data_IF_784823335689
#
_entry.id   IF_784823335689
#
_cell.length_a   1.000
_cell.length_b   1.000
_cell.length_c   1.000
_cell.angle_alpha   90.00
_cell.angle_beta   90.00
_cell.angle_gamma   90.00
#
_symmetry.space_group_name_H-M   'P 1'
#
loop_
_entity.id
_entity.type
_entity.pdbx_description
1 polymer ?
#
# COMPACT_ATOMS: atom_id res chain seq x y z
N UNK A 1 -11.58 -21.59 -8.24
CA UNK A 1 -10.73 -22.23 -8.57
C UNK A 1 -10.48 -21.30 -9.57
N UNK A 2 -9.33 -20.23 -9.22
CA UNK A 2 -8.93 -19.43 -10.55
C UNK A 2 -7.83 -19.10 -10.07
N UNK A 3 -7.00 -20.35 -10.94
CA UNK A 3 -5.18 -20.26 -11.22
C UNK A 3 -5.31 -18.54 -11.45
N UNK A 4 -4.28 -17.97 -10.84
CA UNK A 4 -3.41 -17.19 -11.40
C UNK A 4 -2.51 -17.64 -12.66
N UNK A 5 -2.66 -17.58 -13.89
CA UNK A 5 -2.33 -18.35 -15.04
C UNK A 5 -0.81 -17.64 -15.34
N UNK A 6 -0.05 -17.98 -15.06
CA UNK A 6 1.46 -16.91 -15.15
C UNK A 6 1.76 -17.13 -16.52
N UNK A 7 2.01 -15.98 -16.96
CA UNK A 7 1.91 -15.84 -18.49
C UNK A 7 3.68 -16.20 -19.02
N UNK A 8 3.96 -17.36 -20.13
CA UNK A 8 4.90 -17.91 -20.52
C UNK A 8 5.67 -16.81 -21.04
N UNK A 9 6.91 -16.85 -21.79
CA UNK A 9 7.36 -15.63 -22.12
C UNK A 9 7.64 -16.76 -23.95
N UNK A 10 6.56 -16.10 -25.03
CA UNK A 10 6.11 -16.69 -25.97
C UNK A 10 7.92 -17.29 -26.88
N UNK A 11 8.49 -16.31 -27.50
CA UNK A 11 9.63 -17.03 -27.66
C UNK A 11 10.52 -17.87 -27.07
N UNK A 12 10.92 -18.07 -25.75
CA UNK A 12 11.40 -19.21 -25.08
C UNK A 12 10.82 -20.77 -25.61
N UNK A 13 9.01 -20.10 -25.28
CA UNK A 13 7.70 -21.60 -25.22
C UNK A 13 8.09 -22.04 -26.59
N UNK A 14 7.70 -21.29 -27.82
CA UNK A 14 8.49 -21.76 -29.12
C UNK A 14 9.76 -22.55 -29.23
N UNK A 15 10.79 -21.87 -28.57
CA UNK A 15 11.50 -22.55 -28.74
C UNK A 15 11.59 -23.76 -27.78
N UNK A 16 10.84 -24.47 -26.93
CA UNK A 16 10.81 -25.70 -25.95
C UNK A 16 11.24 -25.45 -24.62
N UNK A 17 11.57 -23.84 -24.25
CA UNK A 17 11.81 -23.55 -22.74
C UNK A 17 10.33 -22.71 -22.32
N UNK A 18 10.53 -23.34 -21.16
CA UNK A 18 9.33 -22.47 -20.00
C UNK A 18 10.06 -21.55 -19.46
N UNK A 19 10.08 -20.40 -20.03
CA UNK A 19 10.21 -18.92 -19.36
C UNK A 19 9.52 -18.14 -18.86
N UNK A 20 9.16 -17.61 -17.40
CA UNK A 20 8.25 -16.78 -17.32
C UNK A 20 8.77 -15.61 -17.89
N UNK A 21 7.23 -14.39 -18.39
CA UNK A 21 7.22 -14.04 -18.90
C UNK A 21 7.01 -12.41 -17.31
N UNK A 22 8.11 -11.19 -18.07
CA UNK A 22 8.08 -10.20 -17.26
C UNK A 22 7.37 -9.04 -17.90
N UNK A 23 7.63 -8.92 -19.21
CA UNK A 23 7.16 -8.06 -20.26
C UNK A 23 6.06 -8.56 -21.31
N UNK A 24 5.39 -7.74 -21.71
CA UNK A 24 4.07 -7.86 -22.87
C UNK A 24 4.37 -6.62 -23.66
N UNK A 25 4.69 -7.13 -24.86
CA UNK A 25 4.73 -5.55 -26.35
C UNK A 25 3.38 -5.53 -26.65
N UNK A 26 2.89 -4.30 -26.44
CA UNK A 26 1.44 -3.79 -26.79
C UNK A 26 1.42 -4.14 -28.38
N UNK A 27 2.12 -3.82 -29.31
CA UNK A 27 2.32 -3.81 -30.80
C UNK A 27 2.93 -5.15 -31.52
N UNK A 28 3.25 -6.19 -30.40
CA UNK A 28 3.90 -7.45 -31.03
C UNK A 28 3.05 -8.20 -30.28
N UNK A 29 2.08 -8.08 -29.34
CA UNK A 29 1.22 -8.86 -28.55
C UNK A 29 1.72 -10.24 -28.42
N UNK A 30 3.03 -10.14 -27.80
CA UNK A 30 3.79 -10.82 -27.31
C UNK A 30 4.44 -10.80 -26.21
N UNK A 31 4.76 -12.06 -25.28
CA UNK A 31 5.26 -11.77 -23.97
C UNK A 31 6.74 -12.63 -24.58
N UNK A 32 7.58 -11.48 -23.51
CA UNK A 32 9.41 -11.42 -23.38
C UNK A 32 9.60 -11.64 -21.62
N UNK A 33 10.31 -12.49 -21.74
CA UNK A 33 11.25 -12.72 -20.37
C UNK A 33 12.50 -11.51 -20.66
N UNK A 34 12.97 -11.60 -19.78
CA UNK A 34 14.33 -10.70 -19.72
C UNK A 34 15.11 -10.87 -20.68
N UNK A 35 15.59 -12.04 -21.25
CA UNK A 35 16.59 -12.33 -22.05
C UNK A 35 16.30 -11.79 -23.44
N UNK A 36 14.70 -12.04 -23.44
CA UNK A 36 14.02 -11.72 -25.14
C UNK A 36 13.53 -10.57 -25.22
N UNK A 37 13.06 -9.41 -24.13
CA UNK A 37 13.02 -8.76 -24.41
C UNK A 37 13.89 -7.24 -24.52
N UNK A 38 14.94 -7.64 -24.17
CA UNK A 38 15.87 -6.62 -24.49
C UNK A 38 16.75 -6.64 -26.22
N UNK A 39 16.61 -7.68 -26.94
CA UNK A 39 17.59 -8.12 -28.23
C UNK A 39 16.00 -7.13 -29.07
N UNK A 40 14.25 -7.05 -28.34
CA UNK A 40 12.75 -6.74 -28.90
C UNK A 40 13.74 -4.87 -29.31
N UNK A 41 13.50 -4.64 -27.95
CA UNK A 41 13.65 -3.48 -27.32
C UNK A 41 15.22 -2.81 -28.51
N UNK A 42 15.94 -3.18 -28.21
CA UNK A 42 17.61 -2.99 -28.95
C UNK A 42 17.50 -2.85 -30.61
N UNK A 43 16.46 -3.79 -30.95
CA UNK A 43 16.21 -3.70 -32.34
C UNK A 43 15.78 -2.26 -32.92
N UNK A 44 16.62 -1.80 -34.14
CA UNK A 44 15.83 -0.75 -35.20
C UNK A 44 14.33 -0.76 -35.53
N UNK A 45 14.42 -2.01 -35.85
CA UNK A 45 12.63 -2.45 -35.89
C UNK A 45 11.45 -2.09 -35.03
N UNK A 46 11.92 -1.99 -33.67
CA UNK A 46 10.96 -2.53 -32.70
C UNK A 46 11.14 -1.41 -31.54
N UNK A 47 12.30 -1.10 -31.40
CA UNK A 47 12.19 0.19 -30.64
C UNK A 47 11.70 1.21 -29.86
N UNK A 48 10.32 1.04 -30.80
CA UNK A 48 9.65 2.39 -30.71
C UNK A 48 8.16 1.68 -30.28
N UNK A 49 7.94 0.52 -30.30
CA UNK A 49 7.36 -0.27 -29.15
C UNK A 49 7.04 -0.34 -27.95
N UNK A 50 5.57 -0.12 -27.10
CA UNK A 50 5.68 0.09 -26.02
C UNK A 50 5.54 -1.34 -25.35
N UNK A 51 6.02 -1.34 -24.46
CA UNK A 51 5.83 -2.63 -23.66
C UNK A 51 5.23 -2.09 -21.93
N UNK A 52 4.91 -3.10 -21.64
CA UNK A 52 3.81 -3.12 -19.83
C UNK A 52 4.41 -4.06 -19.62
N UNK A 53 4.77 -4.40 -18.03
CA UNK A 53 5.09 -5.49 -17.07
C UNK A 53 3.81 -6.85 -17.40
N UNK A 54 3.84 -8.03 -17.34
CA UNK A 54 3.15 -8.62 -17.19
C UNK A 54 2.30 -8.71 -15.92
N UNK A 55 2.27 -7.85 -14.88
CA UNK A 55 1.51 -7.74 -13.79
C UNK A 55 0.82 -7.01 -14.57
N UNK A 56 1.18 -5.39 -15.35
CA UNK A 56 0.38 -4.26 -15.80
C UNK A 56 -0.47 -5.18 -16.99
N UNK A 57 -0.12 -6.22 -17.50
CA UNK A 57 -1.19 -6.80 -18.34
C UNK A 57 -2.04 -7.25 -17.53
N UNK A 58 -2.00 -7.69 -16.42
CA UNK A 58 -3.03 -8.75 -15.27
C UNK A 58 -4.09 -7.49 -15.22
N UNK A 59 -3.62 -6.13 -15.00
CA UNK A 59 -4.65 -4.74 -14.81
C UNK A 59 -5.16 -4.37 -15.51
N UNK A 60 -4.68 -4.68 -17.34
CA UNK A 60 -5.68 -4.23 -17.92
C UNK A 60 -7.29 -4.49 -18.40
N UNK A 61 -7.94 -4.04 -18.76
CA UNK A 61 -9.37 -4.77 -18.86
C UNK A 61 -9.39 -6.04 -19.44
N UNK A 62 -9.95 -7.04 -19.06
CA UNK A 62 -10.10 -8.69 -19.60
C UNK A 62 -9.66 -8.66 -21.25
N UNK A 63 -11.34 -7.50 -21.74
CA UNK A 63 -10.71 -7.62 -23.29
C UNK A 63 -9.38 -7.28 -23.79
N UNK A 64 -8.32 -6.64 -23.28
CA UNK A 64 -7.11 -6.60 -23.58
C UNK A 64 -6.10 -7.61 -23.59
N UNK A 65 -6.90 -8.91 -22.20
CA UNK A 65 -6.18 -9.62 -22.08
C UNK A 65 -6.52 -11.05 -22.84
N UNK A 66 -8.05 -10.64 -23.37
CA UNK A 66 -8.46 -11.81 -24.17
C UNK A 66 -7.65 -12.05 -25.93
N UNK A 67 -7.02 -10.88 -26.46
CA UNK A 67 -6.68 -10.61 -27.34
C UNK A 67 -7.84 -10.67 -28.74
N UNK A 68 -7.45 -9.10 -29.19
CA UNK A 68 -7.76 -8.53 -30.17
C UNK A 68 -7.12 -7.42 -30.58
N UNK A 69 -5.86 -7.69 -31.41
CA UNK A 69 -4.76 -6.30 -31.96
C UNK A 69 -6.40 -5.39 -32.76
N UNK A 70 -7.56 -5.65 -33.11
CA UNK A 70 -8.45 -5.09 -33.75
C UNK A 70 -9.65 -5.59 -33.46
N UNK A 71 -10.62 -4.32 -33.52
CA UNK A 71 -11.85 -4.51 -32.92
C UNK A 71 -12.73 -5.40 -34.17
N UNK A 72 -13.49 -6.58 -33.23
CA UNK A 72 -14.06 -7.79 -33.97
C UNK A 72 -14.88 -7.42 -34.91
N UNK A 73 -15.80 -6.18 -34.81
CA UNK A 73 -16.67 -5.64 -35.66
C UNK A 73 -16.20 -5.23 -37.40
N UNK A 74 -15.31 -4.38 -37.22
CA UNK A 74 -14.43 -3.91 -37.99
C UNK A 74 -13.31 -4.30 -38.61
N UNK A 75 -12.41 -5.25 -37.72
CA UNK A 75 -11.41 -5.71 -38.26
C UNK A 75 -10.11 -4.65 -38.10
N UNK A 76 -10.61 -3.44 -37.67
CA UNK A 76 -9.44 -2.10 -37.07
C UNK A 76 -8.94 -1.99 -35.42
N UNK A 77 -7.32 -1.13 -36.05
CA UNK A 77 -6.66 -1.51 -34.57
C UNK A 77 -7.60 -0.84 -33.95
N UNK A 78 -7.76 -1.43 -32.39
CA UNK A 78 -8.19 -0.08 -31.69
C UNK A 78 -7.20 1.62 -31.27
N UNK A 79 -8.42 2.57 -31.17
CA UNK A 79 -7.59 3.89 -31.30
C UNK A 79 -7.92 4.45 -30.28
N UNK A 80 -9.10 4.31 -29.82
CA UNK A 80 -9.98 5.05 -28.45
C UNK A 80 -10.43 4.45 -27.63
N UNK A 81 -10.65 4.47 -26.55
CA UNK A 81 -11.26 4.02 -25.51
C UNK A 81 -12.75 4.92 -25.29
N UNK A 82 -13.92 3.94 -25.32
CA UNK A 82 -15.18 4.56 -24.32
C UNK A 82 -15.36 4.38 -23.09
N UNK A 83 -15.09 5.47 -22.39
CA UNK A 83 -15.42 5.31 -20.72
C UNK A 83 -17.05 5.13 -20.70
N UNK A 84 -17.74 5.53 -21.01
CA UNK A 84 -19.46 4.74 -20.63
C UNK A 84 -19.44 3.26 -20.76
N UNK A 85 -18.83 2.72 -21.69
CA UNK A 85 -19.21 1.07 -21.80
C UNK A 85 -17.59 0.64 -21.64
N UNK A 86 -16.48 1.26 -20.84
CA UNK A 86 -15.37 1.10 -20.60
C UNK A 86 -14.77 -0.28 -21.42
N UNK A 87 -14.68 0.07 -22.61
CA UNK A 87 -13.92 -0.61 -24.11
C UNK A 87 -13.40 0.05 -24.98
N UNK A 88 -12.53 -0.65 -25.45
CA UNK A 88 -11.68 0.24 -26.63
C UNK A 88 -12.19 0.12 -27.93
N UNK A 89 -11.91 1.25 -29.05
CA UNK A 89 -13.03 1.41 -29.92
C UNK A 89 -11.76 1.33 -31.39
N UNK A 90 -12.32 1.15 -32.13
CA UNK A 90 -11.56 1.24 -33.49
C UNK A 90 -12.52 3.25 -34.19
N UNK A 91 -11.82 3.52 -34.51
CA UNK A 91 -12.55 5.07 -34.90
C UNK A 91 -14.01 4.73 -35.88
N UNK A 92 -14.25 3.70 -36.34
CA UNK A 92 -15.51 3.26 -37.02
C UNK A 92 -16.68 2.80 -35.79
N UNK A 93 -16.08 2.57 -34.61
CA UNK A 93 -17.47 1.89 -33.55
C UNK A 93 -17.92 3.55 -33.31
N UNK A 94 -17.62 4.36 -33.26
CA UNK A 94 -17.67 5.82 -32.87
C UNK A 94 -18.89 5.95 -33.92
N UNK A 95 -18.77 6.16 -35.33
CA UNK A 95 -19.67 6.19 -36.09
C UNK A 95 -21.27 5.07 -36.10
N UNK A 96 -20.81 3.79 -35.43
CA UNK A 96 -21.88 2.92 -35.73
C UNK A 96 -22.61 2.24 -33.91
N UNK A 97 -21.38 2.06 -33.07
CA UNK A 97 -22.26 1.38 -32.01
C UNK A 97 -22.32 2.84 -30.48
N UNK A 98 -21.16 3.85 -30.76
CA UNK A 98 -21.15 4.58 -29.85
C UNK A 98 -21.06 6.10 -30.24
N UNK A 99 -22.33 6.28 -30.99
CA UNK A 99 -22.98 7.52 -31.54
C UNK A 99 -23.42 8.62 -29.88
N UNK A 100 -23.47 8.11 -29.13
CA UNK A 100 -24.13 8.04 -27.94
C UNK A 100 -23.43 8.54 -26.88
N UNK A 101 -22.17 8.00 -26.81
CA UNK A 101 -21.52 8.28 -26.05
C UNK A 101 -20.30 9.16 -26.10
N UNK A 102 -20.53 10.55 -24.90
CA UNK A 102 -19.30 10.99 -25.10
C UNK A 102 -17.83 10.81 -24.25
N UNK A 103 -17.04 12.12 -24.39
CA UNK A 103 -16.20 11.88 -23.97
C UNK A 103 -15.01 10.90 -24.28
N UNK A 104 -15.03 10.02 -25.52
CA UNK A 104 -13.99 9.05 -25.84
C UNK A 104 -12.32 9.74 -25.85
N UNK A 105 -11.97 8.89 -25.09
CA UNK A 105 -10.13 9.18 -25.20
C UNK A 105 -9.23 8.43 -25.74
N UNK A 106 -7.77 8.96 -26.50
CA UNK A 106 -7.31 8.33 -27.13
C UNK A 106 -6.81 6.97 -26.33
N UNK A 107 -7.10 6.21 -27.21
CA UNK A 107 -6.32 4.73 -25.96
C UNK A 107 -4.89 5.05 -25.54
N UNK A 108 -3.99 5.48 -26.26
CA UNK A 108 -2.86 6.17 -25.62
C UNK A 108 -2.70 7.01 -24.83
N UNK A 109 -3.72 7.96 -24.26
CA UNK A 109 -3.74 8.76 -23.33
C UNK A 109 -4.32 7.40 -21.67
N UNK A 110 -5.15 6.20 -21.90
CA UNK A 110 -5.59 5.47 -20.99
C UNK A 110 -3.87 4.55 -21.07
N UNK A 111 -3.55 4.35 -21.55
CA UNK A 111 -1.98 3.52 -21.60
C UNK A 111 -1.37 4.44 -20.94
N UNK A 112 -1.19 5.65 -20.93
CA UNK A 112 0.06 6.91 -20.47
C UNK A 112 -0.04 6.74 -18.68
N UNK A 113 -1.58 7.15 -18.48
CA UNK A 113 -2.21 7.15 -16.90
C UNK A 113 -1.76 6.11 -16.22
N UNK A 114 -1.74 4.48 -16.87
CA UNK A 114 -1.72 3.42 -16.55
C UNK A 114 0.03 3.06 -16.40
N UNK A 115 0.72 3.97 -16.23
CA UNK A 115 2.30 4.23 -15.73
C UNK A 115 1.85 4.62 -14.50
N UNK A 116 1.88 3.66 -13.99
CA UNK A 116 2.02 3.38 -12.19
C UNK A 116 3.60 5.03 -12.09
N UNK A 117 3.13 5.74 -11.36
CA UNK A 117 4.53 7.14 -11.13
C UNK A 117 5.55 5.76 -11.12
N UNK A 118 6.58 5.89 -11.79
CA UNK A 118 8.09 5.06 -11.69
C UNK A 118 8.77 5.11 -10.24
N UNK A 119 8.66 4.49 -9.25
CA UNK A 119 9.24 4.12 -8.30
C UNK A 119 10.58 5.84 -7.91
N UNK A 120 11.24 5.71 -9.08
CA UNK A 120 12.00 7.30 -9.23
C UNK A 120 11.21 8.49 -8.99
N UNK A 121 10.00 8.30 -9.36
CA UNK A 121 9.41 9.79 -9.40
C UNK A 121 9.13 10.21 -7.96
N UNK A 122 8.80 9.21 -6.91
CA UNK A 122 8.37 9.45 -5.66
C UNK A 122 9.40 10.56 -4.70
N UNK A 123 8.92 11.60 -4.73
CA UNK A 123 9.59 12.80 -4.19
C UNK A 123 8.66 13.13 -3.07
N UNK A 124 8.85 13.01 -2.02
CA UNK A 124 7.93 13.80 -0.89
C UNK A 124 8.41 14.99 -0.68
N UNK A 125 7.89 15.91 -0.08
CA UNK A 125 8.19 17.35 0.48
C UNK A 125 7.68 17.52 2.18
N UNK A 126 8.38 18.04 2.94
CA UNK A 126 8.48 17.81 4.03
C UNK A 126 7.55 19.61 4.32
N UNK A 127 6.19 19.77 4.49
CA UNK A 127 5.35 20.00 4.57
C UNK A 127 5.23 20.64 5.91
N UNK A 128 4.94 19.69 7.01
CA UNK A 128 4.77 20.38 8.63
C UNK A 128 6.10 19.83 9.89
N UNK A 129 6.04 19.91 10.83
CA UNK A 129 6.87 19.36 12.06
C UNK A 129 5.64 19.30 12.74
N UNK A 130 5.41 18.30 13.76
CA UNK A 130 4.44 17.83 14.65
C UNK A 130 5.29 18.51 15.89
N UNK A 131 5.17 19.33 16.40
CA UNK A 131 5.90 19.43 17.64
C UNK A 131 4.47 19.59 18.98
N UNK A 132 4.74 19.11 20.04
CA UNK A 132 3.69 19.50 21.70
C UNK A 132 4.13 20.38 22.49
N UNK A 133 3.63 21.45 22.43
CA UNK A 133 4.89 22.75 22.99
C UNK A 133 4.02 22.76 24.62
N UNK A 134 3.12 22.06 25.16
CA UNK A 134 2.18 21.56 26.32
C UNK A 134 3.36 20.24 27.38
N UNK A 135 3.86 21.16 28.16
CA UNK A 135 4.02 20.32 29.45
C UNK A 135 3.68 18.91 29.31
N UNK A 136 3.64 18.25 28.82
CA UNK A 136 4.33 16.68 28.88
C UNK A 136 5.96 16.52 28.94
N UNK A 137 6.78 15.76 29.45
CA UNK A 137 7.90 15.90 30.07
C UNK A 137 8.17 14.60 28.90
N UNK A 138 7.77 13.80 28.34
CA UNK A 138 8.44 12.77 27.48
C UNK A 138 7.15 12.18 26.78
N UNK A 139 7.06 12.35 25.05
CA UNK A 139 6.22 11.67 24.37
C UNK A 139 7.52 10.75 23.49
N UNK A 140 6.60 9.52 23.43
CA UNK A 140 7.27 8.51 22.58
C UNK A 140 5.76 7.76 21.41
N UNK A 141 6.33 8.02 20.52
CA UNK A 141 5.08 7.75 19.46
C UNK A 141 5.47 6.56 18.83
N UNK A 142 4.72 5.59 19.08
CA UNK A 142 4.89 4.34 18.51
C UNK A 142 3.91 3.98 17.20
N UNK A 143 2.78 4.85 17.40
CA UNK A 143 1.31 4.37 16.15
C UNK A 143 0.98 6.12 15.96
N UNK A 144 0.97 6.36 14.48
CA UNK A 144 0.65 7.50 13.71
C UNK A 144 -0.45 7.61 12.86
N UNK A 145 -1.37 8.05 12.56
CA UNK A 145 -2.11 8.28 11.40
C UNK A 145 -2.97 9.59 10.81
N UNK A 146 -3.23 9.07 9.31
CA UNK A 146 -3.85 10.40 9.50
C UNK A 146 -5.87 10.14 8.67
N UNK A 147 -6.39 10.66 9.63
CA UNK A 147 -7.60 10.68 9.03
C UNK A 147 -8.64 11.20 8.12
N UNK A 148 -9.26 10.54 7.33
CA UNK A 148 -9.73 11.23 6.13
C UNK A 148 -9.73 12.48 5.96
N UNK A 149 -10.16 13.56 6.95
CA UNK A 149 -10.44 14.98 6.59
C UNK A 149 -9.19 15.66 7.72
N UNK A 150 -7.69 15.19 7.20
CA UNK A 150 -6.48 15.34 7.31
C UNK A 150 -6.23 15.74 8.57
N UNK A 151 -6.72 15.23 9.64
CA UNK A 151 -6.86 15.52 11.28
C UNK A 151 -5.52 14.26 11.58
N UNK A 152 -4.71 14.58 12.39
CA UNK A 152 -3.82 13.25 12.68
C UNK A 152 -4.07 12.77 14.32
N UNK A 153 -3.54 11.49 14.54
CA UNK A 153 -3.81 10.90 15.18
C UNK A 153 -2.37 10.11 15.91
N UNK A 154 -1.83 10.66 17.28
CA UNK A 154 -0.88 9.93 17.41
C UNK A 154 -0.83 9.44 18.86
N UNK A 155 -0.36 8.23 19.03
CA UNK A 155 -0.30 7.09 20.17
C UNK A 155 0.99 8.06 21.41
N UNK A 156 0.64 8.53 22.56
CA UNK A 156 1.78 8.80 23.42
C UNK A 156 2.02 7.72 24.19
N UNK A 157 3.21 6.68 24.13
CA UNK A 157 3.13 5.12 24.98
C UNK A 157 3.68 5.56 26.43
N UNK A 158 4.40 6.92 26.61
CA UNK A 158 4.33 6.80 27.98
C UNK A 158 3.60 7.19 28.84
N UNK A 159 2.18 7.71 28.23
CA UNK A 159 0.85 7.35 29.31
C UNK A 159 -0.03 6.70 28.74
N UNK A 160 -0.29 5.99 27.68
CA UNK A 160 -0.94 5.04 27.17
C UNK A 160 -2.05 5.59 26.78
N UNK A 161 -1.86 6.33 25.80
CA UNK A 161 -3.10 7.16 25.84
C UNK A 161 -2.99 7.95 23.93
N UNK A 162 -4.22 8.35 23.27
CA UNK A 162 -4.74 8.60 22.04
C UNK A 162 -4.96 9.91 22.21
N UNK A 163 -4.02 10.48 21.64
CA UNK A 163 -4.30 12.31 21.05
C UNK A 163 -4.97 12.51 19.56
N UNK A 164 -5.65 13.54 19.93
CA UNK A 164 -6.17 13.83 18.55
C UNK A 164 -5.55 15.63 18.37
N UNK A 165 -4.54 15.94 16.69
CA UNK A 165 -4.24 16.92 16.14
C UNK A 165 -4.99 17.28 15.06
N UNK A 166 -5.10 19.10 14.96
CA UNK A 166 -5.43 19.43 13.96
C UNK A 166 -4.60 19.30 12.50
N UNK A 167 -5.11 19.61 11.44
CA UNK A 167 -5.03 19.57 10.27
C UNK A 167 -3.69 20.72 10.10
N UNK A 168 -3.82 21.42 10.96
CA UNK A 168 -2.23 22.45 11.23
C UNK A 168 -1.06 21.78 12.32
N UNK A 169 -1.44 20.71 12.42
CA UNK A 169 -0.51 19.91 13.26
C UNK A 169 -0.16 19.92 14.75
N UNK A 170 -1.36 21.23 15.64
CA UNK A 170 -1.82 21.77 16.67
C UNK A 170 -2.41 20.52 17.39
N UNK A 171 -1.96 20.45 18.98
CA UNK A 171 -2.86 19.28 19.58
C UNK A 171 -4.11 19.68 19.87
N UNK A 172 -4.83 19.33 20.12
CA UNK A 172 -6.38 19.48 19.85
C UNK A 172 -6.67 19.17 21.15
N UNK A 173 -6.45 17.46 21.71
CA UNK A 173 -7.39 16.74 23.03
C UNK A 173 -6.79 15.39 23.07
N UNK A 174 -7.09 15.16 24.13
CA UNK A 174 -6.93 13.68 24.01
C UNK A 174 -7.94 13.28 24.33
N UNK A 175 -8.04 11.68 23.39
CA UNK A 175 -9.07 11.30 23.06
C UNK A 175 -9.29 9.84 23.78
N UNK A 176 -8.52 9.24 24.13
CA UNK A 176 -8.63 8.31 25.00
C UNK A 176 -7.49 7.73 26.07
N UNK A 177 -7.50 7.35 27.31
CA UNK A 177 -6.47 6.67 28.14
C UNK A 177 -6.45 5.48 28.23
N UNK A 178 -5.91 4.08 28.12
CA UNK A 178 -6.09 3.05 28.31
C UNK A 178 -5.05 2.43 29.24
N UNK A 179 -5.85 1.89 30.19
CA UNK A 179 -4.82 0.77 31.13
C UNK A 179 -3.65 0.23 31.03
N UNK A 180 -3.56 -0.73 29.92
CA UNK A 180 -3.02 -1.39 28.99
C UNK A 180 -2.22 -0.31 28.27
N UNK A 181 -1.26 -1.35 27.63
CA UNK A 181 -0.55 -0.94 26.92
C UNK A 181 -0.64 -0.67 24.93
N UNK A 182 -1.12 0.95 24.42
CA UNK A 182 -1.33 0.65 23.13
C UNK A 182 -0.05 0.27 22.21
N UNK A 183 0.02 -0.74 21.81
CA UNK A 183 1.31 -1.09 20.89
C UNK A 183 1.03 -0.59 19.29
N UNK A 184 -0.09 -0.62 18.48
CA UNK A 184 -0.42 -0.35 16.76
C UNK A 184 -1.84 0.50 16.99
N UNK A 185 -2.40 0.76 16.43
CA UNK A 185 -3.20 1.61 15.68
C UNK A 185 -3.99 1.66 14.10
N UNK A 186 -4.77 1.18 13.83
CA UNK A 186 -5.71 1.92 12.38
C UNK A 186 -6.90 2.29 12.73
N UNK A 187 -6.85 2.91 11.69
CA UNK A 187 -8.98 3.65 11.02
C UNK A 187 -9.05 2.27 10.85
N UNK A 188 -10.64 2.39 11.12
CA UNK A 188 -11.58 1.16 10.69
C UNK A 188 -12.64 1.61 9.96
N UNK A 189 -13.08 2.70 9.86
CA UNK A 189 -14.44 3.37 9.11
C UNK A 189 -14.59 4.66 10.15
N UNK A 190 -14.59 6.16 9.03
CA UNK A 190 -15.26 7.57 9.59
C UNK A 190 -14.71 7.48 10.69
N UNK A 191 -14.99 7.68 11.78
CA UNK A 191 -14.34 8.53 13.37
C UNK A 191 -14.09 6.90 14.02
N UNK A 192 -14.41 5.80 13.56
CA UNK A 192 -13.75 4.43 14.52
C UNK A 192 -12.49 4.06 14.37
N UNK A 193 -11.56 3.83 15.34
CA UNK A 193 -10.04 3.60 15.47
C UNK A 193 -10.41 1.99 16.18
N UNK A 194 -9.38 1.21 15.52
CA UNK A 194 -8.86 -0.06 16.14
C UNK A 194 -7.86 0.29 16.83
N UNK A 195 -7.70 -0.48 18.29
CA UNK A 195 -6.29 0.02 19.17
C UNK A 195 -5.82 -1.99 19.45
N UNK A 196 -4.51 -2.11 19.18
CA UNK A 196 -4.21 -3.03 19.41
C UNK A 196 -3.40 -3.05 20.99
N UNK A 197 -3.80 -3.61 21.79
CA UNK A 197 -3.62 -3.44 23.37
C UNK A 197 -2.33 -4.64 23.85
N UNK A 198 -0.99 -4.57 23.99
CA UNK A 198 -0.25 -5.19 23.91
C UNK A 198 -0.14 -6.07 25.36
N UNK A 199 0.37 -7.49 25.74
CA UNK A 199 0.06 -7.75 26.47
C UNK A 199 -1.36 -7.91 27.40
N UNK A 200 -2.26 -7.91 26.61
CA UNK A 200 -3.68 -8.31 27.61
C UNK A 200 -4.48 -8.71 26.45
N UNK A 201 -3.93 -9.85 25.33
CA UNK A 201 -5.12 -10.20 24.20
C UNK A 201 -6.70 -9.19 23.53
N UNK A 202 -5.90 -8.45 23.89
CA UNK A 202 -7.37 -7.08 23.55
C UNK A 202 -7.43 -6.23 22.36
N UNK A 203 -7.84 -6.02 21.45
CA UNK A 203 -8.00 -4.68 20.21
C UNK A 203 -9.57 -4.16 20.92
N UNK A 204 -9.45 -2.62 20.90
CA UNK A 204 -10.09 -1.78 21.46
C UNK A 204 -10.65 -1.26 20.26
N UNK A 205 -12.05 -0.98 20.15
CA UNK A 205 -12.83 -0.63 19.38
C UNK A 205 -13.16 0.92 19.72
N UNK A 206 -12.30 2.32 19.12
CA UNK A 206 -12.70 4.00 19.53
C UNK A 206 -13.38 4.65 18.86
N UNK A 207 -14.24 5.25 19.44
CA UNK A 207 -14.86 6.71 18.63
C UNK A 207 -14.18 7.62 18.68
N UNK A 208 -13.42 8.29 18.17
CA UNK A 208 -12.83 9.51 18.44
C UNK A 208 -13.59 10.46 18.64
N UNK A 209 -14.73 11.27 18.24
CA UNK A 209 -16.07 11.94 18.22
C UNK A 209 -16.71 11.77 19.35
N UNK A 210 -16.66 10.80 20.09
CA UNK A 210 -17.51 10.53 21.47
C UNK A 210 -16.30 10.65 22.50
N UNK A 211 -14.99 10.25 22.07
CA UNK A 211 -13.75 9.97 23.62
C UNK A 211 -13.78 8.90 23.84
N UNK A 212 -14.46 7.31 23.55
CA UNK A 212 -14.91 6.60 24.44
C UNK A 212 -14.71 5.42 23.47
N UNK A 213 -13.70 4.31 24.21
CA UNK A 213 -13.95 2.97 23.77
C UNK A 213 -14.96 2.11 23.85
N UNK A 214 -15.76 1.96 22.15
CA UNK A 214 -17.09 1.72 22.11
C UNK A 214 -17.26 -0.04 22.61
N UNK A 215 -16.09 -0.61 22.15
CA UNK A 215 -16.25 -2.02 22.11
C UNK A 215 -14.67 -2.64 22.33
N UNK A 216 -14.64 -3.83 23.01
CA UNK A 216 -13.11 -4.80 23.15
C UNK A 216 -13.28 -6.02 22.39
N UNK A 217 -12.85 -5.97 21.42
CA UNK A 217 -12.29 -7.71 20.82
C UNK A 217 -11.34 -8.64 21.58
N UNK A 218 -11.56 -9.55 22.14
CA UNK A 218 -11.07 -10.57 22.64
C UNK A 218 -10.35 -11.43 21.93
N UNK A 219 -9.13 -11.74 21.94
CA UNK A 219 -8.79 -12.81 20.93
C UNK A 219 -7.94 -13.83 21.98
N UNK A 220 -7.54 -15.06 21.08
CA UNK A 220 -6.65 -15.79 22.12
C UNK A 220 -5.40 -15.70 22.28
N UNK A 221 -4.72 -14.56 21.54
CA UNK A 221 -2.82 -14.57 21.97
C UNK A 221 -3.20 -12.44 21.60
N UNK A 222 -2.09 -12.14 21.68
CA UNK A 222 -1.62 -10.51 22.00
C UNK A 222 -1.63 -10.32 21.12
N UNK A 223 -1.61 -8.97 21.05
CA UNK A 223 -2.00 -7.81 20.18
C UNK A 223 -1.08 -6.69 20.14
N UNK A 224 -0.36 -6.61 18.98
CA UNK A 224 1.33 -5.95 18.77
C UNK A 224 0.74 -5.15 17.58
N UNK A 225 0.21 -5.52 16.57
CA UNK A 225 -0.46 -5.00 15.23
C UNK A 225 -1.36 -4.74 15.04
N UNK A 226 -1.97 -4.28 14.21
CA UNK A 226 -3.20 -4.21 13.49
C UNK A 226 -3.82 -3.49 12.43
N UNK A 227 -4.41 -4.01 11.92
CA UNK A 227 -5.16 -3.51 10.49
C UNK A 227 -6.44 -3.36 9.78
N UNK A 228 -6.99 -2.94 9.36
CA UNK A 228 -7.96 -2.86 8.98
C UNK A 228 -8.61 -2.43 7.66
N UNK A 229 -9.67 -2.83 6.75
CA UNK A 229 -10.21 -2.72 5.71
C UNK A 229 -11.33 -2.02 5.37
N UNK A 230 -12.05 -1.52 6.90
CA UNK A 230 -13.55 -1.09 7.47
C UNK A 230 -14.15 -2.12 7.42
N UNK A 231 -14.24 -3.46 7.21
CA UNK A 231 -15.38 -4.78 7.61
C UNK A 231 -14.34 -5.87 8.28
N UNK A 232 -13.10 -5.86 8.36
CA UNK A 232 -12.19 -6.81 9.07
C UNK A 232 -11.40 -6.24 9.81
N UNK A 233 -10.52 -7.17 10.40
CA UNK A 233 -9.70 -6.63 11.24
C UNK A 233 -8.35 -7.85 11.32
N UNK A 234 -7.01 -7.34 10.63
CA UNK A 234 -5.89 -8.40 11.09
C UNK A 234 -5.55 -8.10 12.34
N UNK A 235 -5.25 -8.64 13.02
CA UNK A 235 -4.57 -8.51 14.45
C UNK A 235 -3.34 -9.56 14.55
N UNK A 236 -1.53 -8.91 14.91
CA UNK A 236 -0.74 -9.88 14.77
C UNK A 236 -0.21 -10.12 16.10
N UNK A 237 0.27 -11.13 16.80
CA UNK A 237 1.52 -11.11 18.09
C UNK A 237 2.80 -11.94 17.78
N UNK A 238 3.60 -11.00 16.55
CA UNK A 238 4.83 -11.46 16.46
C UNK A 238 4.70 -13.35 16.03
N UNK A 239 3.83 -13.79 16.08
CA UNK A 239 3.91 -15.71 16.67
C UNK A 239 3.08 -15.76 15.69
N UNK A 240 1.69 -15.15 15.39
CA UNK A 240 0.26 -15.82 14.19
C UNK A 240 -0.41 -14.08 14.09
N UNK A 241 -1.33 -13.90 13.48
CA UNK A 241 -2.31 -13.45 13.33
C UNK A 241 -4.06 -14.31 13.13
N UNK A 242 -4.94 -13.14 13.59
CA UNK A 242 -5.99 -13.44 13.35
C UNK A 242 -6.83 -12.28 12.48
N UNK A 243 -7.52 -13.17 11.70
CA UNK A 243 -8.88 -11.93 11.13
C UNK A 243 -10.08 -12.37 11.95
N UNK A 244 -10.38 -10.65 12.34
CA UNK A 244 -11.19 -10.64 12.71
C UNK A 244 -12.71 -9.88 11.83
N UNK A 245 -13.96 -10.77 11.53
CA UNK A 245 -14.70 -10.18 10.88
C UNK A 245 -15.55 -9.20 11.67
N UNK A 246 -15.63 -7.89 11.67
CA UNK A 246 -16.38 -6.84 12.31
C UNK A 246 -18.18 -6.97 12.23
N UNK A 247 -19.16 -7.56 11.36
CA UNK A 247 -19.91 -7.69 11.40
C UNK A 247 -20.30 -8.75 12.14
N UNK A 248 -19.95 -9.96 12.30
CA UNK A 248 -20.32 -11.42 13.25
C UNK A 248 -19.29 -11.86 14.15
N UNK A 249 -18.36 -10.79 14.52
CA UNK A 249 -17.01 -11.46 15.31
C UNK A 249 -16.42 -12.24 15.48
N UNK A 250 -16.75 -13.31 13.86
CA UNK A 250 -16.17 -14.52 13.40
C UNK A 250 -14.38 -14.26 13.49
N UNK A 251 -13.98 -15.31 14.47
CA UNK A 251 -12.25 -15.16 14.30
C UNK A 251 -11.32 -16.25 12.95
N UNK A 252 -11.03 -16.40 12.54
CA UNK A 252 -10.06 -16.87 11.31
C UNK A 252 -8.45 -16.68 11.80
N UNK A 253 -8.08 -18.04 11.99
CA UNK A 253 -6.57 -17.54 12.02
C UNK A 253 -5.77 -17.45 10.94
N UNK A 254 -4.68 -16.92 10.59
CA UNK A 254 -4.06 -17.05 9.68
C UNK A 254 -2.61 -17.82 10.02
N UNK A 255 -2.32 -18.83 9.79
CA UNK A 255 -1.01 -19.77 9.65
C UNK A 255 -0.08 -18.90 9.42
N UNK A 256 0.98 -19.24 9.64
CA UNK A 256 2.32 -18.72 9.27
C UNK A 256 2.76 -17.29 9.11
N UNK A 257 1.04 -16.56 9.61
CA UNK A 257 1.07 -15.02 9.01
C UNK A 257 1.39 -13.90 10.76
N UNK A 258 2.91 -13.88 10.61
CA UNK A 258 3.46 -12.99 12.07
C UNK A 258 3.99 -11.98 11.39
N UNK A 259 3.88 -10.88 12.24
CA UNK A 259 4.16 -9.61 11.88
C UNK A 259 4.16 -8.39 13.33
N UNK A 260 5.17 -7.53 13.36
CA UNK A 260 5.61 -6.45 14.21
C UNK A 260 4.58 -5.60 12.94
N UNK A 261 4.03 -5.27 12.11
CA UNK A 261 3.35 -4.03 11.67
C UNK A 261 2.48 -4.66 10.74
N UNK A 262 1.27 -4.39 10.36
CA UNK A 262 0.70 -4.84 9.46
C UNK A 262 0.03 -3.87 8.28
N UNK A 263 -0.57 -4.43 7.23
CA UNK A 263 -1.18 -3.38 6.50
C UNK A 263 -2.36 -4.28 5.65
N UNK A 264 -3.70 -3.43 5.22
CA UNK A 264 -4.08 -4.16 4.09
C UNK A 264 -4.65 -3.35 3.10
N UNK A 265 -4.11 -3.72 1.91
CA UNK A 265 -4.66 -3.31 0.43
C UNK A 265 -5.25 -3.75 -0.42
N UNK A 266 -6.21 -4.02 -1.23
CA UNK A 266 -6.73 -4.84 -1.89
C UNK A 266 -7.09 -6.45 -1.29
N UNK A 267 -7.40 -6.08 -0.60
CA UNK A 267 -7.31 -8.13 0.38
C UNK A 267 -6.08 -8.25 0.40
N UNK A 268 -5.01 -8.29 0.61
CA UNK A 268 -3.65 -8.38 0.39
C UNK A 268 -3.09 -7.72 1.76
N UNK A 269 -2.43 -9.02 2.57
CA UNK A 269 -1.97 -8.46 3.86
C UNK A 269 -0.76 -8.32 3.47
N UNK A 270 0.02 -6.88 4.49
CA UNK A 270 1.36 -6.82 4.06
C UNK A 270 1.36 -6.53 5.58
N UNK A 271 2.80 -6.76 5.53
CA UNK A 271 3.80 -7.15 7.22
C UNK A 271 5.45 -6.68 7.28
N UNK A 272 5.46 -5.97 8.31
CA UNK A 272 6.78 -6.30 8.54
C UNK A 272 7.10 -7.25 9.80
N UNK A 273 8.44 -7.88 9.67
CA UNK A 273 9.04 -9.00 10.61
C UNK A 273 10.50 -8.25 11.15
N UNK A 274 10.57 -6.75 11.79
CA UNK A 274 11.78 -6.18 12.42
C UNK A 274 13.10 -6.89 12.55
N UNK A 275 12.77 -7.87 12.74
CA UNK A 275 14.54 -8.81 13.36
C UNK A 275 14.46 -9.63 12.78
N UNK A 276 14.09 -10.19 11.59
CA UNK A 276 14.62 -10.25 10.47
C UNK A 276 14.65 -9.49 8.80
N UNK A 277 14.33 -7.88 9.27
CA UNK A 277 14.84 -7.15 8.34
C UNK A 277 14.00 -7.90 7.09
N UNK A 278 12.35 -8.09 7.27
CA UNK A 278 12.05 -8.53 6.13
C UNK A 278 10.42 -7.66 6.10
N UNK A 279 9.96 -7.85 5.12
CA UNK A 279 8.53 -6.97 4.74
C UNK A 279 7.80 -8.02 3.81
N UNK A 280 6.87 -8.44 3.48
CA UNK A 280 6.32 -9.45 2.85
C UNK A 280 4.57 -8.85 2.24
N UNK A 281 4.32 -9.23 1.07
CA UNK A 281 2.70 -9.54 0.78
C UNK A 281 2.20 -10.71 1.04
N UNK A 282 1.28 -10.86 1.70
CA UNK A 282 0.44 -12.55 1.36
C UNK A 282 -0.78 -11.81 0.92
N UNK A 283 -1.50 -13.37 0.72
CA UNK A 283 -2.61 -13.39 0.11
C UNK A 283 -3.91 -12.72 1.61
N UNK A 284 -5.02 -12.87 1.18
CA UNK A 284 -5.97 -12.33 2.48
C UNK A 284 -6.13 -13.83 3.83
N UNK A 285 -5.57 -15.04 2.73
CA UNK A 285 -5.62 -16.44 3.62
C UNK A 285 -4.26 -16.74 3.93
N UNK A 286 -3.42 -15.97 4.31
CA UNK A 286 -2.18 -15.94 4.71
C UNK A 286 -1.29 -17.11 3.53
N UNK A 287 -1.44 -16.84 2.38
CA UNK A 287 -0.68 -17.41 1.25
C UNK A 287 1.06 -16.75 0.79
N UNK A 288 1.56 -16.90 0.50
CA UNK A 288 2.92 -16.07 0.25
C UNK A 288 2.80 -15.31 -1.22
N UNK A 289 2.69 -14.34 -1.30
CA UNK A 289 2.88 -13.79 -2.78
C UNK A 289 4.56 -12.91 -2.94
N UNK A 290 5.07 -12.29 -2.47
CA UNK A 290 6.09 -12.41 -2.31
C UNK A 290 6.93 -11.93 -0.75
N UNK A 291 8.36 -12.05 -0.78
CA UNK A 291 9.12 -11.39 0.38
C UNK A 291 9.85 -10.45 -0.28
N UNK A 292 10.15 -9.14 0.79
CA UNK A 292 11.54 -7.99 0.11
C UNK A 292 12.42 -8.36 1.55
N UNK A 293 13.62 -9.11 1.33
CA UNK A 293 14.73 -8.48 2.39
C UNK A 293 15.92 -8.24 1.36
N UNK A 294 16.38 -7.19 2.31
CA UNK A 294 17.44 -6.07 0.93
C UNK A 294 18.07 -5.31 2.24
N UNK A 295 19.51 -4.96 2.24
CA UNK A 295 19.87 -3.93 2.85
C UNK A 295 19.49 -2.46 2.90
N UNK A 296 19.00 -2.34 2.00
CA UNK A 296 18.17 -1.20 2.13
C UNK A 296 17.23 -0.68 3.16
N UNK A 297 16.29 -2.15 4.13
CA UNK A 297 15.56 -1.96 5.21
C UNK A 297 16.57 -2.67 6.18
N UNK A 298 16.79 -1.89 7.65
CA UNK A 298 17.42 -2.41 8.55
C UNK A 298 16.07 -2.40 9.67
N UNK A 299 15.35 -3.12 10.20
CA UNK A 299 14.75 -2.71 11.68
C UNK A 299 13.06 -2.16 11.41
N UNK A 300 12.29 -2.55 10.16
CA UNK A 300 11.35 -2.32 10.09
C UNK A 300 9.93 -1.68 10.64
N UNK A 301 9.96 -0.90 10.95
CA UNK A 301 8.91 -0.72 12.55
C UNK A 301 7.29 -0.32 11.93
N UNK A 302 7.23 -0.01 10.43
CA UNK A 302 6.20 0.49 10.08
C UNK A 302 6.09 0.36 8.86
N UNK A 303 4.99 0.29 8.37
CA UNK A 303 4.36 0.03 7.02
C UNK A 303 3.04 0.89 6.37
N UNK A 304 3.12 1.91 5.21
CA UNK A 304 1.87 2.06 4.58
C UNK A 304 1.73 1.73 3.46
N UNK A 305 0.90 1.94 2.66
CA UNK A 305 0.75 2.05 1.21
C UNK A 305 -0.25 2.73 0.89
N UNK A 306 0.53 3.71 -0.55
CA UNK A 306 -0.43 4.65 -1.36
C UNK A 306 -1.50 3.59 -2.25
N UNK A 307 -1.94 4.19 -3.55
CA UNK A 307 -3.16 4.40 -4.02
C UNK A 307 -2.65 3.19 -4.97
N UNK A 308 -1.55 3.38 -5.41
CA UNK A 308 -0.59 2.57 -6.26
C UNK A 308 -0.23 1.13 -6.10
N UNK A 309 -0.24 0.63 -4.33
CA UNK A 309 0.45 -0.27 -4.06
C UNK A 309 1.60 -0.46 -3.86
N UNK A 310 2.26 0.90 -3.67
CA UNK A 310 3.65 1.29 -3.34
C UNK A 310 3.51 1.03 -1.55
N UNK A 311 4.49 0.35 -1.03
CA UNK A 311 4.82 0.09 0.04
C UNK A 311 5.95 0.65 0.97
N UNK A 312 6.03 1.69 1.67
CA UNK A 312 6.39 2.60 2.35
C UNK A 312 6.77 2.04 4.06
N UNK A 313 8.09 2.25 4.03
CA UNK A 313 8.37 1.54 5.09
C UNK A 313 9.41 2.45 5.88
N UNK A 314 9.03 2.56 7.29
CA UNK A 314 9.96 3.04 8.27
C UNK A 314 11.04 1.76 8.45
N UNK A 315 12.47 2.33 8.19
CA UNK A 315 13.72 1.61 8.45
C UNK A 315 14.20 2.32 9.50
N UNK A 316 14.03 1.75 10.49
CA UNK A 316 14.24 2.60 11.66
C UNK A 316 15.64 2.35 12.14
N UNK A 317 16.34 1.01 12.00
CA UNK A 317 17.68 0.90 12.03
C UNK A 317 18.68 1.77 10.66
N UNK A 318 18.18 2.32 9.82
CA UNK A 318 18.40 3.07 8.95
C UNK A 318 18.53 4.49 8.81
N UNK A 319 17.55 5.11 9.96
CA UNK A 319 16.82 6.23 9.97
C UNK A 319 16.50 7.12 8.65
N UNK A 320 15.87 6.55 7.57
CA UNK A 320 15.18 6.34 6.91
C UNK A 320 13.30 5.85 6.55
N UNK A 321 13.12 6.52 5.22
CA UNK A 321 11.79 5.96 5.06
C UNK A 321 12.22 5.12 3.94
N UNK A 322 12.15 4.11 3.34
CA UNK A 322 12.16 3.29 1.78
C UNK A 322 10.71 2.86 1.40
N UNK A 323 10.36 2.84 0.18
CA UNK A 323 9.75 2.90 -0.83
C UNK A 323 9.96 1.47 -1.25
N UNK A 324 8.97 0.71 -1.49
CA UNK A 324 9.12 -0.80 -2.32
C UNK A 324 8.07 -0.65 -3.45
N UNK A 325 8.76 -1.60 -4.53
CA UNK A 325 7.44 -1.25 -5.71
C UNK A 325 6.22 -2.78 -5.60
N UNK A 326 4.80 -2.29 -6.10
CA UNK A 326 3.75 -3.40 -5.52
C UNK A 326 4.07 -4.86 -5.71
N UNK A 327 5.54 -5.18 -6.76
CA UNK A 327 5.62 -6.49 -6.62
C UNK A 327 6.97 -6.91 -6.14
N UNK A 328 7.44 -6.30 -5.07
CA UNK A 328 8.62 -6.60 -3.89
C UNK A 328 10.07 -6.15 -4.99
N UNK A 329 9.76 -5.96 -5.70
CA UNK A 329 11.51 -6.39 -7.15
C UNK A 329 12.09 -4.87 -7.12
N UNK A 330 11.41 -3.86 -6.66
CA UNK A 330 12.27 -2.82 -6.51
C UNK A 330 12.23 -1.82 -5.48
N UNK A 331 13.27 -1.23 -4.90
CA UNK A 331 13.32 -0.11 -3.64
C UNK A 331 13.85 0.92 -3.61
N UNK A 332 13.52 1.92 -3.12
CA UNK A 332 14.03 3.25 -2.86
C UNK A 332 13.97 3.95 -2.00
N UNK A 333 15.55 4.67 -1.36
CA UNK A 333 14.77 5.85 -0.19
C UNK A 333 14.56 7.11 -0.33
N UNK A 334 13.57 7.27 0.21
CA UNK A 334 12.79 8.58 -0.51
C UNK A 334 13.29 9.37 0.29
N UNK A 335 13.49 9.58 1.64
CA UNK A 335 13.97 10.09 2.76
C UNK A 335 14.88 9.77 3.63
N UNK A 336 15.78 10.16 4.34
CA UNK A 336 17.00 10.04 5.05
C UNK A 336 17.32 11.15 6.17
N UNK A 337 18.16 11.00 7.04
CA UNK A 337 18.34 11.92 8.24
C UNK A 337 18.77 13.32 7.79
N UNK A 338 19.22 13.49 6.58
CA UNK A 338 19.26 14.63 5.75
C UNK A 338 17.59 15.36 5.98
N UNK A 339 16.57 14.55 5.44
CA UNK A 339 14.95 15.03 5.72
C UNK A 339 14.78 15.21 7.26
N UNK A 340 15.68 14.45 8.40
CA UNK A 340 14.91 15.32 9.78
C UNK A 340 14.34 13.23 10.25
N UNK A 341 14.30 12.94 9.54
CA UNK A 341 14.21 11.34 9.96
C UNK A 341 14.85 10.88 10.62
N UNK A 342 14.32 10.17 12.27
CA UNK A 342 15.35 10.07 13.11
C UNK A 342 14.64 8.80 13.93
N UNK A 343 15.24 7.49 13.87
CA UNK A 343 14.42 6.43 14.29
C UNK A 343 13.34 6.11 14.10
N UNK A 344 12.87 6.46 12.73
CA UNK A 344 11.39 6.72 12.47
C UNK A 344 10.68 5.06 13.01
N UNK A 345 9.43 4.75 13.48
CA UNK A 345 8.70 4.38 13.98
C UNK A 345 7.36 3.74 13.29
N UNK A 346 6.55 4.84 13.45
CA UNK A 346 5.06 4.40 12.48
C UNK A 346 5.07 5.38 11.49
N UNK A 347 4.65 4.93 10.16
CA UNK A 347 4.11 5.84 8.69
C UNK A 347 3.15 5.33 8.58
N UNK A 348 2.46 6.47 7.92
CA UNK A 348 1.15 6.65 7.59
C UNK A 348 0.94 7.46 6.62
N UNK A 349 0.14 6.93 5.44
CA UNK A 349 -0.29 7.55 4.13
C UNK A 349 -2.04 7.30 4.16
N UNK A 350 -2.42 9.03 4.36
CA UNK A 350 -3.89 9.42 3.40
C UNK A 350 -4.22 9.30 2.07
N UNK A 351 -4.57 7.81 1.77
CA UNK A 351 -4.55 7.21 0.05
C UNK A 351 -5.13 8.95 -1.07
N UNK A 352 -6.00 9.40 -0.26
CA UNK A 352 -6.93 10.33 -1.28
C UNK A 352 -5.99 11.39 -1.41
N UNK A 353 -5.32 11.91 0.02
CA UNK A 353 -4.78 13.15 -0.12
C UNK A 353 -3.59 13.13 -0.48
N UNK A 354 -2.73 12.20 -0.62
CA UNK A 354 -1.39 12.15 -0.49
C UNK A 354 -0.17 12.27 0.71
N UNK A 355 -1.23 13.01 1.87
CA UNK A 355 -0.49 13.07 2.95
C UNK A 355 0.11 12.21 3.70
N UNK A 356 1.73 12.02 3.71
CA UNK A 356 2.19 10.98 4.80
C UNK A 356 2.58 11.64 6.22
N UNK A 357 2.63 11.31 7.51
CA UNK A 357 2.69 11.12 8.29
C UNK A 357 4.08 10.28 8.90
N UNK A 358 4.64 10.78 9.42
CA UNK A 358 6.45 9.49 10.05
C UNK A 358 6.41 10.07 11.82
N UNK A 359 6.17 9.04 12.54
CA UNK A 359 6.75 9.64 13.30
C UNK A 359 7.93 8.96 13.69
N UNK A 360 8.57 9.99 14.36
CA UNK A 360 10.34 10.09 15.01
C UNK A 360 10.65 10.15 15.87
N UNK A 361 11.77 9.56 16.66
CA UNK A 361 12.25 9.57 17.78
C UNK A 361 12.09 11.41 18.13
N UNK A 362 11.86 11.10 19.59
CA UNK A 362 12.04 12.82 20.32
C UNK A 362 12.98 12.67 21.33
N UNK A 363 13.93 13.61 20.92
CA UNK A 363 15.02 14.19 21.45
C UNK A 363 14.11 15.37 22.34
N UNK A 364 14.99 15.60 23.53
CA UNK A 364 14.24 16.97 24.32
C UNK A 364 13.81 17.82 23.85
N UNK A 365 12.72 18.83 23.55
CA UNK A 365 11.94 19.86 22.57
C UNK A 365 12.46 19.56 21.37
N UNK A 366 12.65 18.55 20.67
CA UNK A 366 12.37 18.12 19.30
C UNK A 366 10.72 17.89 18.70
N UNK A 367 10.51 17.69 17.70
CA UNK A 367 9.55 16.84 16.72
C UNK A 367 8.79 15.58 16.93
N UNK A 368 8.01 15.55 17.16
CA UNK A 368 7.44 14.20 17.63
C UNK A 368 6.69 13.16 16.37
N UNK A 369 6.58 14.33 14.97
CA UNK A 369 6.01 13.58 13.81
C UNK A 369 6.43 14.29 13.08
N UNK A 370 6.61 14.31 11.95
CA UNK A 370 6.80 15.11 10.69
C UNK A 370 5.75 14.58 9.70
N UNK A 371 5.45 15.24 8.64
CA UNK A 371 4.40 15.60 7.64
C UNK A 371 4.55 16.01 6.17
N UNK A 372 4.82 15.03 5.00
CA UNK A 372 5.36 15.30 3.96
C UNK A 372 3.90 15.39 3.09
N UNK A 373 4.31 15.90 1.65
CA UNK A 373 2.98 15.71 0.73
C UNK A 373 4.13 14.99 -0.33
N UNK A 374 3.21 14.26 -1.25
CA UNK A 374 3.72 13.65 -2.37
C UNK A 374 3.21 14.38 -3.94
#
# INVERSE_FOLDING_TARGET
>A
MTSSVTQLCTICHDGGVSKEAITWCIECEVFFCGDCEKPHRMSRLFKNHKTISSQGYQELPSFMQEGGSQCRDHNKKFELYCPTHAYPCCAQCITDNHKKCQQMKPLSDILKEVKSPGIEQIKPSLMKRLTITDNIKSLNIWACFVLPNGKFIMFDYNQNRLLLFSIDGLYVREVVSFTEIPLDACLVRNDTVAVALGSSNQTALVDIEQNKTTQIVKLLHDCDAVASDGQTLVISDMVKSTKVNLNDMSHTILEGVRASRIAIFKENIYGTIYYENKVFCYTSTGEPLWTFQHHGINLPQGLTLDTNGFVYIASRGNNSIVVVSPDGKTSKTILSEADGIKNPYAIDINRETGVMIVSIERMKNSDSALVYKF
#
